data_IF_172630520587
#
_entry.id   IF_172630520587
#
_cell.length_a   1.000
_cell.length_b   1.000
_cell.length_c   1.000
_cell.angle_alpha   90.00
_cell.angle_beta   90.00
_cell.angle_gamma   90.00
#
_symmetry.space_group_name_H-M   'P 1'
#
loop_
_entity.id
_entity.type
_entity.pdbx_description
1 polymer ?
#
# COMPACT_ATOMS: atom_id res chain seq x y z
N UNK A 1 24.73 6.62 -7.09
CA UNK A 1 23.24 6.53 -6.82
C UNK A 1 22.73 7.42 -6.74
N UNK A 2 21.26 6.47 -6.86
CA UNK A 2 19.58 6.96 -6.90
C UNK A 2 18.82 6.80 -6.07
N UNK A 3 18.09 7.93 -5.40
CA UNK A 3 17.48 7.70 -4.31
C UNK A 3 15.94 7.96 -4.25
N UNK A 4 14.80 6.82 -4.18
CA UNK A 4 13.28 7.86 -4.14
C UNK A 4 12.75 7.53 -3.11
N UNK A 5 11.76 8.51 -2.34
CA UNK A 5 11.17 7.85 -1.25
C UNK A 5 9.46 8.00 -1.32
N UNK A 6 9.08 7.21 -0.64
CA UNK A 6 7.68 6.63 -0.62
C UNK A 6 7.01 7.21 0.82
N UNK A 7 5.50 7.65 0.96
CA UNK A 7 5.16 7.66 1.67
C UNK A 7 4.84 6.45 2.87
N UNK A 8 5.15 6.65 4.01
CA UNK A 8 4.87 4.96 4.62
C UNK A 8 3.44 5.16 5.58
N UNK A 9 2.59 4.81 4.51
CA UNK A 9 0.79 4.65 4.85
C UNK A 9 0.48 4.54 6.68
N UNK A 10 1.02 3.51 7.31
CA UNK A 10 1.01 3.55 8.54
C UNK A 10 1.11 5.03 9.36
N UNK A 11 1.96 6.21 9.21
CA UNK A 11 2.08 7.23 9.44
C UNK A 11 1.29 8.32 9.03
N UNK A 12 0.80 8.34 7.97
CA UNK A 12 -0.44 8.80 7.31
C UNK A 12 -1.74 8.46 8.28
N UNK A 13 -1.90 7.05 8.08
CA UNK A 13 -3.21 6.15 9.16
C UNK A 13 -3.04 6.70 10.58
N UNK A 14 -2.21 7.08 11.32
CA UNK A 14 -1.61 7.72 12.93
C UNK A 14 -2.19 8.86 12.85
N UNK A 15 -1.64 9.88 11.95
CA UNK A 15 -1.81 11.07 11.71
C UNK A 15 -3.41 11.56 11.48
N UNK A 16 -3.86 10.38 11.42
CA UNK A 16 -6.07 11.19 10.86
C UNK A 16 -6.30 10.25 12.20
N UNK A 17 -6.10 8.96 12.54
CA UNK A 17 -6.87 7.79 13.56
C UNK A 17 -6.15 8.30 15.05
N UNK A 18 -5.06 8.74 15.04
CA UNK A 18 -4.78 9.07 16.27
C UNK A 18 -4.54 7.86 16.89
N UNK A 19 -4.53 7.56 18.33
CA UNK A 19 -4.27 6.41 19.35
C UNK A 19 -5.01 4.87 18.89
N UNK A 20 -6.28 5.12 17.60
CA UNK A 20 -6.70 4.08 17.75
C UNK A 20 -6.83 3.38 16.17
N UNK A 21 -5.68 4.52 15.87
CA UNK A 21 -5.40 3.59 14.11
C UNK A 21 -5.02 2.33 13.83
N UNK A 22 -4.24 1.68 15.50
CA UNK A 22 -4.38 0.39 15.33
C UNK A 22 -5.15 -0.75 15.71
N UNK A 23 -6.48 0.07 15.82
CA UNK A 23 -7.42 -0.70 16.58
C UNK A 23 -9.13 -1.40 15.81
N UNK A 24 -9.00 -0.51 14.62
CA UNK A 24 -9.97 -0.12 13.72
C UNK A 24 -10.09 0.15 12.21
N UNK A 25 -10.73 0.05 11.38
CA UNK A 25 -10.72 0.56 10.12
C UNK A 25 -10.97 1.73 9.83
N UNK A 26 -10.34 2.55 9.39
CA UNK A 26 -10.86 4.10 8.82
C UNK A 26 -12.40 4.16 8.18
N UNK A 27 -12.90 5.29 8.78
CA UNK A 27 -14.32 5.56 7.98
C UNK A 27 -14.17 5.78 6.79
N UNK A 28 -14.88 6.66 5.83
CA UNK A 28 -14.97 7.01 4.51
C UNK A 28 -14.40 8.64 5.05
N UNK A 29 -14.85 9.67 5.94
CA UNK A 29 -14.51 10.63 5.91
C UNK A 29 -12.84 11.05 6.26
N UNK A 30 -12.45 9.90 7.28
CA UNK A 30 -11.09 9.81 7.22
C UNK A 30 -9.94 9.08 6.72
N UNK A 31 -10.79 8.54 6.10
CA UNK A 31 -9.95 7.89 4.15
C UNK A 31 -10.14 9.29 3.48
N UNK A 32 -10.98 10.05 3.25
CA UNK A 32 -11.12 11.35 2.60
C UNK A 32 -9.87 12.21 3.13
N UNK A 33 -9.29 12.45 4.46
CA UNK A 33 -8.23 12.82 5.25
C UNK A 33 -7.40 12.52 4.82
N UNK A 34 -6.68 11.47 4.41
CA UNK A 34 -5.70 10.30 4.41
C UNK A 34 -5.26 10.98 2.87
N UNK A 35 -6.15 10.75 1.97
CA UNK A 35 -6.02 10.70 0.36
C UNK A 35 -5.67 12.22 0.08
N UNK A 36 -5.89 13.47 1.20
CA UNK A 36 -5.20 14.78 1.13
C UNK A 36 -3.93 14.89 1.58
N UNK A 37 -3.83 14.16 2.52
CA UNK A 37 -2.23 13.85 2.99
C UNK A 37 -1.70 13.54 2.38
N UNK A 38 -1.66 12.10 1.09
CA UNK A 38 -1.23 11.56 0.06
C UNK A 38 -0.96 12.79 -0.83
N UNK A 39 -2.31 13.58 -1.30
CA UNK A 39 -2.01 14.28 -2.49
C UNK A 39 -0.90 15.33 -2.28
N UNK A 40 -0.83 16.04 -1.16
CA UNK A 40 -0.22 16.85 -0.37
C UNK A 40 1.49 16.57 -0.68
N UNK A 41 1.62 14.91 0.51
CA UNK A 41 3.27 14.99 -0.18
C UNK A 41 3.81 14.50 -1.66
N UNK A 42 2.78 14.06 -2.59
CA UNK A 42 3.14 14.06 -4.21
C UNK A 42 4.35 15.22 -4.27
N UNK A 43 3.43 16.22 -4.81
CA UNK A 43 4.27 17.61 -5.07
C UNK A 43 5.58 17.89 -3.94
N UNK A 44 5.72 17.62 -2.82
CA UNK A 44 6.50 17.25 -1.53
C UNK A 44 7.88 16.15 -2.22
N UNK A 45 7.84 15.70 -2.93
CA UNK A 45 8.57 14.65 -3.15
C UNK A 45 8.76 13.26 -3.10
N UNK A 46 7.10 13.27 -2.85
CA UNK A 46 6.98 11.67 -2.51
C UNK A 46 6.87 10.79 -3.57
N UNK A 47 7.43 9.78 -4.18
CA UNK A 47 7.60 8.87 -5.52
C UNK A 47 6.45 7.98 -5.26
N UNK A 48 5.85 7.79 -4.33
CA UNK A 48 4.58 7.00 -3.35
C UNK A 48 4.32 6.70 -2.52
N UNK A 49 3.47 5.43 -2.60
CA UNK A 49 2.98 5.29 -1.14
C UNK A 49 3.44 3.87 -0.99
N UNK A 50 3.34 3.26 0.74
CA UNK A 50 4.18 1.68 1.01
C UNK A 50 2.92 1.40 1.71
N UNK A 51 2.75 0.48 1.56
CA UNK A 51 1.55 -0.55 2.71
C UNK A 51 2.22 -1.42 2.92
N UNK A 52 1.47 -2.39 4.13
CA UNK A 52 1.88 -3.48 4.95
C UNK A 52 1.03 -4.08 5.46
N UNK A 53 -0.02 -5.29 5.12
CA UNK A 53 -0.87 -6.19 5.39
C UNK A 53 0.14 -7.58 5.64
N UNK A 54 1.25 -7.82 6.11
CA UNK A 54 2.01 -9.14 7.13
C UNK A 54 1.22 -9.23 7.96
N UNK A 55 0.54 -10.02 8.31
CA UNK A 55 0.09 -10.47 9.85
C UNK A 55 1.17 -10.52 11.13
N UNK A 56 2.41 -10.82 10.76
CA UNK A 56 3.54 -10.94 11.85
C UNK A 56 4.82 -9.39 11.77
N UNK A 57 4.19 -8.44 10.94
CA UNK A 57 4.30 -6.92 10.73
C UNK A 57 3.42 -6.05 11.88
N UNK A 58 4.47 -6.26 13.28
CA UNK A 58 3.90 -5.33 14.72
C UNK A 58 4.62 -4.46 15.36
N UNK A 59 3.66 -3.28 15.95
CA UNK A 59 4.26 -2.56 16.60
C UNK A 59 5.61 -3.13 18.00
N UNK A 60 6.35 -2.01 18.72
CA UNK A 60 7.13 -3.04 19.59
C UNK A 60 6.40 -3.58 20.86
N UNK A 61 5.06 -2.75 21.20
CA UNK A 61 3.69 -2.82 22.34
C UNK A 61 2.62 -4.73 21.00
N UNK A 62 3.09 -4.88 20.78
CA UNK A 62 2.76 -6.22 19.84
C UNK A 62 1.30 -6.03 19.24
N UNK A 63 0.77 -4.94 18.86
CA UNK A 63 -0.16 -4.47 17.93
C UNK A 63 0.01 -4.47 16.63
N UNK A 64 -0.66 -5.13 15.72
CA UNK A 64 -0.81 -4.71 14.31
C UNK A 64 -0.51 -3.22 14.53
N UNK A 65 0.74 -3.03 13.38
CA UNK A 65 1.29 -1.56 12.56
C UNK A 65 -0.52 -1.29 11.72
N UNK A 66 -0.57 0.15 12.14
CA UNK A 66 -1.88 1.02 11.46
C UNK A 66 -2.28 0.38 10.05
N UNK A 67 -1.25 0.52 9.29
CA UNK A 67 -1.64 0.13 7.93
C UNK A 67 -2.18 -1.38 7.75
N UNK A 68 -1.66 -1.98 8.74
CA UNK A 68 -2.52 -3.57 8.54
C UNK A 68 -3.87 -3.52 8.65
N UNK A 69 -4.53 -2.69 9.19
CA UNK A 69 -5.37 -2.48 8.98
C UNK A 69 -6.44 -1.95 8.53
N UNK A 70 -6.35 -1.48 6.91
CA UNK A 70 -6.84 -0.98 5.66
C UNK A 70 -7.54 -1.82 5.26
N UNK A 71 -8.42 -1.62 5.41
CA UNK A 71 -9.28 -2.60 4.25
C UNK A 71 -8.87 -2.16 2.97
N UNK A 72 -9.55 -3.29 1.87
CA UNK A 72 -9.50 -2.90 0.52
C UNK A 72 -9.60 -1.80 0.04
N UNK A 73 -11.00 -1.40 0.50
CA UNK A 73 -11.34 0.13 -0.48
C UNK A 73 -10.91 1.37 0.00
N UNK A 74 -10.38 1.55 1.17
CA UNK A 74 -8.74 2.19 2.02
C UNK A 74 -8.02 1.88 0.95
N UNK A 75 -7.40 0.87 0.81
CA UNK A 75 -5.89 0.63 -0.38
C UNK A 75 -6.54 1.35 -1.92
N UNK A 76 -7.98 0.62 -2.68
CA UNK A 76 -8.19 1.08 -4.02
C UNK A 76 -8.41 2.74 -3.93
N UNK A 77 -9.06 3.69 -2.65
CA UNK A 77 -8.97 5.18 -2.52
C UNK A 77 -7.68 5.77 -2.69
N UNK A 78 -6.62 5.25 -1.87
CA UNK A 78 -5.30 6.39 -1.96
C UNK A 78 -4.68 5.51 -2.94
N UNK A 79 -4.92 4.50 -3.72
CA UNK A 79 -3.92 4.02 -5.05
C UNK A 79 -4.82 4.91 -5.95
N UNK A 80 -5.95 5.61 -5.92
CA UNK A 80 -6.86 6.58 -7.15
C UNK A 80 -5.96 7.81 -6.71
N UNK A 81 -5.43 8.02 -6.05
CA UNK A 81 -4.44 9.36 -5.59
C UNK A 81 -3.47 9.55 -6.58
N UNK A 82 -3.02 8.43 -6.92
CA UNK A 82 -1.62 8.59 -7.57
C UNK A 82 -1.97 8.96 -9.21
N UNK A 83 -3.41 8.41 -9.69
CA UNK A 83 -3.70 8.94 -10.68
C UNK A 83 -3.28 9.96 -10.83
N UNK A 84 -2.59 10.32 -12.59
CA UNK A 84 -2.26 11.69 -13.12
C UNK A 84 -0.78 12.55 -12.48
N UNK A 85 -0.46 11.57 -11.79
CA UNK A 85 0.57 12.37 -10.69
C UNK A 85 2.06 12.17 -11.86
N UNK A 86 3.16 12.60 -11.22
CA UNK A 86 4.65 11.78 -12.22
C UNK A 86 4.91 11.03 -11.25
N UNK A 87 4.32 10.49 -9.93
CA UNK A 87 5.21 10.00 -8.73
C UNK A 87 4.04 8.64 -8.75
N UNK A 88 4.27 7.27 -9.15
CA UNK A 88 3.26 6.58 -9.19
C UNK A 88 3.49 4.93 -8.87
N UNK A 89 4.43 5.30 -7.91
CA UNK A 89 4.56 3.74 -6.89
C UNK A 89 3.64 3.61 -5.96
N UNK A 90 3.13 2.23 -6.08
CA UNK A 90 2.32 1.71 -5.06
C UNK A 90 2.94 0.13 -4.30
N UNK A 91 3.86 0.44 -3.18
CA UNK A 91 4.39 -0.91 -2.91
C UNK A 91 3.05 -1.34 -1.89
N UNK A 92 2.99 -2.76 -1.94
CA UNK A 92 2.21 -3.17 -0.85
C UNK A 92 3.11 -4.64 -0.18
N UNK A 93 3.19 -4.64 0.46
CA UNK A 93 3.26 -6.21 1.17
C UNK A 93 2.01 -7.02 1.58
N UNK A 94 2.12 -8.30 2.01
CA UNK A 94 1.24 -8.92 2.27
C UNK A 94 -0.48 -8.54 1.51
N UNK A 95 -1.61 -9.68 2.52
CA UNK A 95 -2.80 -9.44 1.10
C UNK A 95 -3.55 -8.09 1.43
N UNK A 96 -3.91 -7.40 0.80
CA UNK A 96 -4.86 -6.46 1.49
C UNK A 96 -6.40 -6.55 0.94
N UNK A 97 -7.01 -8.20 0.62
CA UNK A 97 -7.99 -8.71 0.91
C UNK A 97 -8.00 -9.58 0.48
N UNK A 98 -8.12 -10.32 1.85
CA UNK A 98 -7.91 -12.14 2.17
C UNK A 98 -9.28 -12.64 1.21
N UNK A 99 -9.97 -12.48 1.13
CA UNK A 99 -11.57 -13.03 0.41
C UNK A 99 -11.29 -13.26 -1.38
N UNK A 100 -10.50 -12.23 -1.92
CA UNK A 100 -9.76 -12.69 -3.51
C UNK A 100 -8.70 -12.64 -3.54
N UNK A 101 -7.84 -13.26 -3.16
CA UNK A 101 -6.05 -13.33 -3.73
C UNK A 101 -5.25 -13.43 -4.98
N UNK A 102 -6.44 -13.88 -5.95
CA UNK A 102 -5.61 -13.84 -6.97
C UNK A 102 -6.07 -12.41 -8.00
N UNK A 103 -7.17 -11.77 -7.30
CA UNK A 103 -8.30 -10.54 -7.79
C UNK A 103 -6.85 -9.07 -7.23
N UNK A 104 -6.26 -9.25 -6.35
CA UNK A 104 -6.01 -8.00 -5.45
C UNK A 104 -4.80 -7.04 -6.98
N UNK A 105 -3.91 -7.69 -6.99
CA UNK A 105 -2.52 -7.02 -7.92
C UNK A 105 -3.66 -6.49 -9.41
N UNK A 106 -4.85 -6.69 -9.90
CA UNK A 106 -5.14 -6.06 -10.76
C UNK A 106 -6.31 -5.26 -10.54
N UNK A 107 -7.24 -5.31 -9.26
CA UNK A 107 -7.92 -4.10 -8.90
C UNK A 107 -7.03 -2.76 -8.37
N UNK A 108 -5.95 -3.29 -7.79
CA UNK A 108 -5.22 -2.06 -7.01
C UNK A 108 -4.63 -1.37 -8.18
N UNK A 109 -4.17 -2.25 -9.52
CA UNK A 109 -3.60 -1.57 -10.47
C UNK A 109 -4.49 -0.47 -11.58
N UNK A 110 -5.88 -1.67 -11.38
CA UNK A 110 -7.05 -0.66 -12.44
C UNK A 110 -7.19 0.59 -11.74
N UNK A 111 -7.05 0.54 -10.25
CA UNK A 111 -7.36 1.88 -8.86
C UNK A 111 -6.44 2.47 -9.24
N UNK A 112 -4.92 2.30 -9.66
CA UNK A 112 -3.84 3.03 -9.77
C UNK A 112 -3.59 3.77 -11.69
N UNK A 113 -4.45 2.89 -12.29
CA UNK A 113 -4.16 3.03 -13.82
C UNK A 113 -2.90 4.16 -13.60
N UNK A 114 -2.01 3.32 -14.01
CA UNK A 114 -0.01 3.49 -14.54
C UNK A 114 0.43 3.57 -13.42
N UNK A 115 0.23 3.27 -12.01
CA UNK A 115 1.16 2.88 -10.84
C UNK A 115 2.07 1.79 -11.12
N UNK A 116 3.24 1.52 -11.32
CA UNK A 116 4.10 0.52 -11.16
C UNK A 116 3.71 0.00 -9.38
N UNK A 117 3.50 -1.32 -9.45
CA UNK A 117 2.54 -1.99 -8.57
C UNK A 117 3.82 -2.77 -8.40
N UNK A 118 4.28 -2.88 -7.12
CA UNK A 118 5.13 -3.99 -6.43
C UNK A 118 4.99 -4.58 -5.09
N UNK A 119 4.03 -5.77 -5.55
CA UNK A 119 3.58 -6.54 -4.31
C UNK A 119 4.94 -7.76 -4.40
N UNK A 120 5.05 -6.80 -3.05
CA UNK A 120 5.99 -8.59 -2.36
C UNK A 120 5.25 -9.38 -2.22
N UNK A 121 5.28 -10.57 -2.77
CA UNK A 121 4.41 -11.81 -2.02
C UNK A 121 5.43 -12.30 -0.70
N UNK A 122 4.49 -12.87 0.12
CA UNK A 122 4.71 -12.95 1.47
C UNK A 122 5.75 -14.13 1.63
N UNK A 123 6.44 -14.19 2.62
CA UNK A 123 7.59 -15.02 2.18
C UNK A 123 7.19 -16.32 2.64
N UNK A 124 6.39 -17.11 1.48
CA UNK A 124 6.28 -18.60 1.93
C UNK A 124 7.25 -19.76 1.77
N UNK A 125 8.23 -19.96 2.75
CA UNK A 125 8.90 -21.38 2.72
C UNK A 125 8.22 -21.91 1.60
N UNK A 126 9.32 -22.26 0.59
CA UNK A 126 8.61 -23.16 -0.52
C UNK A 126 7.49 -23.31 -1.84
N UNK A 127 7.77 -21.81 -2.95
CA UNK A 127 7.09 -22.19 -4.09
C UNK A 127 7.67 -22.14 -5.25
N UNK A 128 8.25 -22.82 -6.29
CA UNK A 128 8.64 -23.00 -6.70
C UNK A 128 9.17 -22.01 -7.56
N UNK A 129 10.43 -22.05 -8.23
CA UNK A 129 10.91 -21.54 -9.41
C UNK A 129 9.65 -20.86 -10.33
N UNK A 130 9.26 -19.73 -10.75
CA UNK A 130 8.33 -19.24 -11.80
C UNK A 130 8.29 -18.10 -11.52
N UNK A 131 8.88 -16.59 -11.71
CA UNK A 131 8.60 -15.23 -11.50
C UNK A 131 9.59 -14.14 -12.07
N UNK A 132 10.30 -14.54 -12.68
CA UNK A 132 11.43 -13.39 -12.77
C UNK A 132 11.90 -13.23 -14.21
N UNK A 133 11.93 -14.41 -14.96
CA UNK A 133 12.47 -14.95 -16.24
C UNK A 133 12.05 -14.47 -17.58
N UNK A 134 10.64 -14.35 -17.48
CA UNK A 134 9.91 -14.41 -18.70
C UNK A 134 9.86 -13.34 -19.20
N UNK A 135 10.29 -11.81 -18.52
CA UNK A 135 10.18 -10.51 -19.36
C UNK A 135 11.54 -9.96 -19.87
N UNK A 136 12.49 -11.16 -20.04
CA UNK A 136 13.96 -9.94 -20.92
C UNK A 136 14.63 -11.77 -21.63
N UNK A 137 13.67 -12.29 -22.20
CA UNK A 137 13.65 -13.28 -23.61
C UNK A 137 13.18 -12.35 -24.67
N UNK A 138 13.79 -11.31 -25.52
CA UNK A 138 13.76 -11.40 -26.62
C UNK A 138 14.52 -12.54 -28.03
#
# INVERSE_FOLDING_TARGET
MNLVALMGYSAVRQDVLCPEAAEREASVDETAQMQAIVREGLPAGAYGVSFNHNPGHVAADGRPIPCRLANFQEVLAIASVLRGSRARLLQISGNPNPEAPQGNARRVGDAAQHADLCIYPPFSAGAAEGGCGALLAG
#
